data_IF_531981112189
#
_entry.id   IF_531981112189
#
_cell.length_a   1.000
_cell.length_b   1.000
_cell.length_c   1.000
_cell.angle_alpha   90.00
_cell.angle_beta   90.00
_cell.angle_gamma   90.00
#
_symmetry.space_group_name_H-M   'P 1'
#
loop_
_entity.id
_entity.type
_entity.pdbx_description
1 polymer ?
#
# COMPACT_ATOMS: atom_id res chain seq x y z
N UNK A 1 6.77 -11.45 -29.54
CA UNK A 1 7.22 -11.46 -28.24
C UNK A 1 7.12 -9.98 -27.37
N UNK A 2 5.80 -9.62 -27.14
CA UNK A 2 5.72 -8.64 -26.65
C UNK A 2 6.46 -7.95 -24.89
N UNK A 3 7.31 -6.88 -24.92
CA UNK A 3 7.86 -6.80 -24.20
C UNK A 3 6.81 -6.13 -22.47
N UNK A 4 7.20 -6.60 -21.42
CA UNK A 4 6.05 -6.25 -20.53
C UNK A 4 6.66 -4.86 -20.05
N UNK A 5 5.93 -3.53 -20.12
CA UNK A 5 6.45 -2.70 -19.57
C UNK A 5 6.22 -2.78 -18.03
N UNK A 6 6.55 -2.11 -17.32
CA UNK A 6 6.66 -1.85 -15.65
C UNK A 6 5.10 -1.68 -15.25
N UNK A 7 4.39 -2.25 -14.96
CA UNK A 7 2.79 -2.35 -14.56
C UNK A 7 2.97 -1.23 -13.40
N UNK A 8 2.28 -0.31 -13.14
CA UNK A 8 1.93 0.75 -11.76
C UNK A 8 1.27 0.36 -10.92
N UNK A 9 1.18 -0.14 -9.77
CA UNK A 9 0.12 -0.14 -8.42
C UNK A 9 -0.97 0.76 -8.54
N UNK A 10 -0.96 1.74 -9.53
CA UNK A 10 -2.55 2.04 -10.34
C UNK A 10 -2.74 1.64 -11.11
N UNK A 11 -2.46 1.11 -12.10
CA UNK A 11 -3.02 0.45 -13.13
C UNK A 11 -4.21 -0.69 -12.28
N UNK A 12 -5.24 -0.26 -12.98
CA UNK A 12 -6.55 -1.11 -12.33
C UNK A 12 -6.80 -2.95 -12.71
N UNK A 13 -5.68 -3.21 -13.57
CA UNK A 13 -5.43 -4.93 -13.40
C UNK A 13 -4.65 -5.12 -12.40
N UNK A 14 -4.03 -4.11 -11.28
CA UNK A 14 -3.01 -4.62 -10.56
C UNK A 14 -4.18 -4.32 -9.02
N UNK A 15 -5.46 -4.02 -9.65
CA UNK A 15 -5.86 -3.42 -7.98
C UNK A 15 -6.10 -4.93 -7.59
N UNK A 16 -5.94 -5.05 -6.02
CA UNK A 16 -6.58 -6.29 -5.04
C UNK A 16 -8.13 -6.17 -5.14
N UNK A 17 -8.25 -7.41 -5.87
CA UNK A 17 -9.72 -7.72 -5.18
C UNK A 17 -10.69 -8.23 -3.94
N UNK A 18 -11.75 -8.34 -3.20
CA UNK A 18 -11.85 -8.80 -2.13
C UNK A 18 -13.47 -8.96 -2.66
N UNK A 19 -13.85 -10.05 -2.02
CA UNK A 19 -15.21 -10.49 -2.41
C UNK A 19 -15.83 -10.76 -1.32
N UNK A 20 -16.71 -10.79 -1.17
CA UNK A 20 -17.66 -10.44 -0.18
C UNK A 20 -17.43 -12.02 1.18
N UNK A 21 -17.53 -13.48 0.36
CA UNK A 21 -17.33 -14.44 0.74
C UNK A 21 -15.83 -14.52 1.81
N UNK A 22 -14.85 -13.82 1.33
CA UNK A 22 -14.08 -13.44 2.47
C UNK A 22 -14.27 -13.00 3.59
N UNK A 23 -15.31 -12.22 4.07
CA UNK A 23 -15.13 -11.76 5.25
C UNK A 23 -16.22 -12.08 5.94
N UNK A 24 -17.43 -13.14 4.86
CA UNK A 24 -18.82 -13.37 5.86
C UNK A 24 -18.33 -14.85 6.56
N UNK A 25 -19.14 -14.58 7.76
CA UNK A 25 -18.93 -15.60 8.95
C UNK A 25 -19.53 -16.76 8.68
N UNK A 26 -20.24 -17.06 7.87
CA UNK A 26 -21.60 -18.27 7.70
C UNK A 26 -20.39 -19.01 6.62
N UNK A 27 -19.36 -18.74 6.19
CA UNK A 27 -18.91 -19.37 4.93
C UNK A 27 -17.82 -19.86 5.55
N UNK A 28 -16.94 -21.40 5.17
CA UNK A 28 -16.57 -21.89 5.71
C UNK A 28 -14.95 -21.78 5.09
N UNK A 29 -13.72 -21.77 5.28
CA UNK A 29 -12.54 -21.38 4.49
C UNK A 29 -12.66 -22.55 3.38
N UNK A 30 -13.09 -23.48 2.65
CA UNK A 30 -13.31 -24.09 2.01
C UNK A 30 -14.16 -23.64 0.75
N UNK A 31 -15.40 -22.75 1.25
CA UNK A 31 -16.67 -21.83 0.69
C UNK A 31 -15.53 -20.65 0.08
N UNK A 32 -14.40 -20.33 0.71
CA UNK A 32 -13.93 -19.14 0.37
C UNK A 32 -13.39 -18.14 1.80
N UNK A 33 -13.88 -18.07 2.85
CA UNK A 33 -13.40 -17.69 3.99
C UNK A 33 -11.92 -17.76 3.93
N UNK A 34 -11.45 -16.18 4.48
CA UNK A 34 -10.21 -15.58 4.45
C UNK A 34 -9.78 -15.13 5.85
N UNK A 35 -10.62 -14.87 6.68
CA UNK A 35 -10.43 -14.33 8.08
C UNK A 35 -11.03 -15.07 9.20
N UNK A 36 -10.24 -15.12 10.22
CA UNK A 36 -11.17 -15.66 11.44
C UNK A 36 -12.57 -15.55 11.95
N UNK A 37 -13.29 -16.41 12.36
CA UNK A 37 -15.01 -16.02 12.42
C UNK A 37 -15.28 -14.85 13.38
N UNK A 38 -14.09 -15.27 14.37
CA UNK A 38 -14.55 -13.81 15.58
C UNK A 38 -14.16 -12.30 15.16
N UNK A 39 -13.10 -11.93 13.90
CA UNK A 39 -13.36 -11.07 12.87
C UNK A 39 -14.27 -10.97 11.75
N UNK A 40 -15.01 -12.01 11.45
CA UNK A 40 -15.58 -12.24 10.52
C UNK A 40 -16.95 -11.28 10.81
N UNK A 41 -18.14 -10.85 9.44
CA UNK A 41 -19.23 -9.85 9.52
C UNK A 41 -20.35 -11.01 9.14
N UNK A 42 -21.26 -11.14 9.52
CA UNK A 42 -22.58 -11.70 8.68
C UNK A 42 -23.18 -10.90 7.72
N UNK A 43 -23.13 -11.93 6.60
CA UNK A 43 -23.28 -11.52 4.88
C UNK A 43 -22.62 -10.44 4.66
N UNK A 44 -21.81 -9.95 4.49
CA UNK A 44 -21.33 -8.72 4.08
C UNK A 44 -21.72 -8.57 2.59
N UNK A 45 -22.04 -7.11 1.76
CA UNK A 45 -22.81 -7.03 0.61
C UNK A 45 -20.90 -6.58 -0.35
N UNK A 46 -21.15 -6.71 -1.66
CA UNK A 46 -20.33 -5.39 -1.87
C UNK A 46 -20.24 -3.90 -1.47
N UNK A 47 -21.47 -3.38 -1.79
CA UNK A 47 -21.68 -2.24 -1.58
C UNK A 47 -21.02 -2.16 -0.18
N UNK A 48 -21.19 -2.59 0.85
CA UNK A 48 -20.91 -2.38 2.27
C UNK A 48 -19.46 -2.07 2.26
N UNK A 49 -18.43 -3.25 1.69
CA UNK A 49 -17.34 -3.61 1.55
C UNK A 49 -16.98 -2.10 0.72
N UNK A 50 -17.40 -1.69 -0.09
CA UNK A 50 -17.20 -0.58 -1.02
C UNK A 50 -17.28 1.00 -0.48
N UNK A 51 -18.27 0.95 0.53
CA UNK A 51 -18.87 2.47 1.15
C UNK A 51 -17.59 2.31 2.61
N UNK A 52 -17.53 1.58 3.03
CA UNK A 52 -16.33 1.20 4.10
C UNK A 52 -14.75 1.77 3.47
N UNK A 53 -14.23 0.70 2.65
CA UNK A 53 -13.16 1.44 1.73
C UNK A 53 -13.35 2.53 1.13
N UNK A 54 -13.72 3.10 1.09
CA UNK A 54 -14.26 4.57 0.40
C UNK A 54 -13.82 5.87 1.78
N UNK A 55 -14.92 5.47 2.51
CA UNK A 55 -15.02 6.02 4.33
C UNK A 55 -13.44 6.20 4.17
N UNK A 56 -12.79 5.13 4.76
CA UNK A 56 -11.31 5.58 5.35
C UNK A 56 -10.10 5.81 4.76
N UNK A 57 -10.29 5.53 2.92
CA UNK A 57 -9.15 6.13 2.16
C UNK A 57 -9.91 8.05 2.43
N UNK A 58 -10.73 8.44 1.92
CA UNK A 58 -11.24 9.90 2.39
C UNK A 58 -10.58 10.26 3.93
N UNK A 59 -10.78 9.79 4.80
CA UNK A 59 -10.44 10.26 6.23
C UNK A 59 -8.78 9.97 6.16
N UNK A 60 -8.44 9.04 5.27
CA UNK A 60 -6.79 9.14 5.88
C UNK A 60 -6.32 10.18 4.69
N UNK A 61 -6.97 10.87 3.20
CA UNK A 61 -6.44 11.49 2.70
C UNK A 61 -6.70 13.33 2.84
N UNK A 62 -7.64 12.81 3.75
CA UNK A 62 -7.66 14.62 5.14
C UNK A 62 -7.22 14.78 5.89
N UNK A 63 -6.69 13.90 6.49
CA UNK A 63 -5.66 13.64 7.87
C UNK A 63 -4.44 13.69 7.62
N UNK A 64 -3.47 12.37 6.76
CA UNK A 64 -2.29 12.66 6.32
C UNK A 64 -1.49 13.96 5.83
N UNK A 65 -2.11 15.22 5.37
CA UNK A 65 -1.79 16.11 5.23
C UNK A 65 -1.75 17.10 6.79
N UNK A 66 -2.42 16.79 7.53
CA UNK A 66 -2.19 17.38 9.08
C UNK A 66 -1.05 16.64 9.93
N UNK A 67 -0.54 15.88 9.50
CA UNK A 67 0.48 14.91 9.69
C UNK A 67 1.69 15.78 9.93
N UNK A 68 2.33 16.18 11.30
CA UNK A 68 3.35 16.69 11.56
C UNK A 68 5.05 16.60 10.87
N UNK A 69 4.70 14.47 10.69
CA UNK A 69 5.60 14.35 9.92
C UNK A 69 5.95 14.75 8.41
N UNK A 70 4.73 14.84 8.15
CA UNK A 70 4.98 15.33 6.54
C UNK A 70 4.97 16.82 6.10
N UNK A 71 5.16 17.45 7.09
CA UNK A 71 5.65 18.90 6.78
C UNK A 71 6.83 19.03 6.29
N UNK A 72 7.40 18.59 5.32
CA UNK A 72 8.62 19.53 4.70
C UNK A 72 8.30 21.24 5.11
N UNK A 73 8.92 21.82 5.15
CA UNK A 73 9.38 23.06 5.82
C UNK A 73 9.07 23.52 3.79
N UNK A 74 8.50 24.22 3.55
CA UNK A 74 8.37 25.31 2.25
C UNK A 74 9.31 26.17 2.28
N UNK A 75 10.91 25.00 1.76
CA UNK A 75 11.75 26.40 1.58
C UNK A 75 12.29 26.21 -0.17
N UNK A 76 11.80 27.36 -0.31
CA UNK A 76 11.90 27.40 -2.02
C UNK A 76 13.53 27.88 -1.73
N UNK A 77 14.08 27.53 -2.83
CA UNK A 77 15.63 27.32 -3.04
C UNK A 77 15.58 26.83 -4.37
N UNK A 78 15.57 27.18 -5.51
CA UNK A 78 16.55 26.74 -6.88
C UNK A 78 17.91 26.84 -7.08
N UNK A 79 18.51 25.98 -7.81
CA UNK A 79 19.69 26.20 -8.55
C UNK A 79 20.65 24.78 -8.40
N UNK A 80 20.76 24.27 -9.34
CA UNK A 80 21.81 23.39 -10.24
C UNK A 80 22.47 22.20 -9.43
N UNK A 81 23.04 21.18 -10.90
CA UNK A 81 23.65 20.46 -10.99
C UNK A 81 24.94 20.33 -10.01
N UNK A 82 25.31 19.18 -10.03
CA UNK A 82 27.19 18.33 -10.66
C UNK A 82 26.89 17.42 -9.94
N UNK A 83 27.40 15.83 -10.95
CA UNK A 83 27.83 14.66 -10.59
C UNK A 83 29.25 14.69 -9.66
N UNK A 84 28.98 13.80 -9.33
CA UNK A 84 30.74 12.91 -8.30
C UNK A 84 30.50 12.06 -8.18
N UNK A 85 31.43 10.28 -9.19
CA UNK A 85 31.45 9.20 -8.88
C UNK A 85 32.77 9.43 -7.68
N UNK A 86 32.44 7.99 -6.62
CA UNK A 86 33.62 7.86 -5.76
C UNK A 86 33.56 6.04 -5.34
N UNK A 87 33.95 5.56 -5.86
CA UNK A 87 33.65 3.93 -5.24
C UNK A 87 35.26 4.01 -3.91
N UNK A 88 35.08 3.44 -2.95
CA UNK A 88 36.32 2.88 -2.17
C UNK A 88 35.45 2.45 -1.47
N UNK A 89 36.17 0.55 -1.68
CA UNK A 89 36.52 -0.41 -1.78
C UNK A 89 37.29 -0.37 0.14
N UNK A 90 36.59 -0.61 1.59
CA UNK A 90 37.29 -0.84 2.61
C UNK A 90 37.18 -2.43 3.19
N UNK A 91 37.99 -2.68 2.85
CA UNK A 91 38.54 -4.38 3.33
C UNK A 91 39.19 -4.03 4.66
N UNK A 92 38.59 -4.65 5.94
CA UNK A 92 38.66 -4.69 7.43
C UNK A 92 38.72 -6.18 7.49
N UNK A 93 39.96 -6.50 7.71
CA UNK A 93 40.24 -7.90 8.68
C UNK A 93 40.86 -7.87 9.60
N UNK A 94 39.81 -7.75 10.63
CA UNK A 94 40.83 -8.69 12.03
C UNK A 94 40.17 -8.89 13.18
N UNK A 95 39.25 -10.09 13.66
CA UNK A 95 39.51 -10.31 15.51
C UNK A 95 39.40 -11.62 15.72
N UNK A 96 40.83 -12.70 15.84
CA UNK A 96 41.28 -13.64 16.51
C UNK A 96 42.59 -13.75 16.72
#
# INVERSE_FOLDING_TARGET
MACAAARSPADQDMFICIYPAYLNNKKTIAEGRRIPISKAVENPTATEIQDVCKSVMLYAAEMIPKLKTRTQKTGVGDQSLQQGEGSKKGKGKKKK
#
